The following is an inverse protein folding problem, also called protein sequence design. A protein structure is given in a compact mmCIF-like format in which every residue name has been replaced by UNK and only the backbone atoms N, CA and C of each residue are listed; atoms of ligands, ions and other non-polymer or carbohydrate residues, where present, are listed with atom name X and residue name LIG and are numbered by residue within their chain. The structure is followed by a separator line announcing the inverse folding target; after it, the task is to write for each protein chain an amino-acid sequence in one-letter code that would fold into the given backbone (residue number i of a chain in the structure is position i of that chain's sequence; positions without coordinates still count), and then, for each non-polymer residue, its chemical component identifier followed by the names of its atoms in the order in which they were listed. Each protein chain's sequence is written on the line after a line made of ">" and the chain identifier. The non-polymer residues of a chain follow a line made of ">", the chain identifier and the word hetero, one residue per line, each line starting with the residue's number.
data_IF_540021132543
#
_entry.id   IF_540021132543
#
_cell.length_a   1.000
_cell.length_b   1.000
_cell.length_c   1.000
_cell.angle_alpha   90.00
_cell.angle_beta   90.00
_cell.angle_gamma   90.00
#
_symmetry.space_group_name_H-M   'P 1'
#
loop_
_entity.id
_entity.type
_entity.pdbx_description
1 polymer ?
#
# COMPACT_ATOMS: atom_id res chain seq x y z
N UNK A 1 41.17 25.75 -22.25
CA UNK A 1 41.76 24.97 -20.99
C UNK A 1 40.76 24.88 -19.80
N UNK A 2 39.65 25.66 -19.65
CA UNK A 2 38.74 25.74 -18.56
C UNK A 2 37.81 24.99 -19.42
N UNK A 3 37.05 25.33 -20.42
CA UNK A 3 36.09 24.80 -20.95
C UNK A 3 36.41 23.04 -21.19
N UNK A 4 37.63 22.16 -21.22
CA UNK A 4 37.81 21.09 -21.12
C UNK A 4 37.58 20.28 -19.92
N UNK A 5 37.76 21.22 -18.91
CA UNK A 5 37.87 20.63 -17.58
C UNK A 5 36.07 20.57 -17.00
N UNK A 6 35.84 21.46 -17.29
CA UNK A 6 34.44 21.79 -17.25
C UNK A 6 33.33 20.29 -17.79
N UNK A 7 33.86 20.41 -19.02
CA UNK A 7 33.15 19.16 -19.42
C UNK A 7 33.31 17.65 -19.22
N UNK A 8 34.99 17.70 -18.87
CA UNK A 8 35.35 16.75 -18.24
C UNK A 8 34.25 15.94 -16.66
N UNK A 9 34.17 17.03 -15.77
CA UNK A 9 33.63 16.81 -14.37
C UNK A 9 32.09 17.20 -14.57
N UNK A 10 31.56 17.80 -15.59
CA UNK A 10 30.00 17.43 -15.85
C UNK A 10 29.71 15.88 -16.59
N UNK A 11 30.67 15.16 -16.96
CA UNK A 11 31.01 13.57 -17.72
C UNK A 11 31.09 12.86 -16.62
N UNK A 12 32.03 13.39 -15.74
CA UNK A 12 32.18 12.24 -14.31
C UNK A 12 30.92 12.72 -13.25
N UNK A 13 30.79 13.54 -13.12
CA UNK A 13 28.68 13.39 -12.46
C UNK A 13 27.87 13.04 -12.94
N UNK A 14 28.02 13.01 -14.69
CA UNK A 14 26.74 12.33 -14.98
C UNK A 14 27.18 10.69 -14.61
N UNK A 15 28.43 9.95 -14.98
CA UNK A 15 28.87 8.48 -14.69
C UNK A 15 28.37 8.05 -13.65
N UNK A 16 28.89 9.11 -12.27
CA UNK A 16 29.04 8.91 -10.97
C UNK A 16 27.04 8.46 -10.82
N UNK A 17 26.40 9.80 -11.04
CA UNK A 17 25.14 9.52 -11.04
C UNK A 17 24.15 8.12 -11.21
N UNK A 18 24.26 7.74 -12.21
CA UNK A 18 24.19 7.01 -13.30
C UNK A 18 24.37 5.00 -12.56
N UNK A 19 25.48 5.72 -12.61
CA UNK A 19 25.98 3.56 -11.72
C UNK A 19 25.74 3.89 -10.39
N UNK A 20 24.98 4.61 -9.53
CA UNK A 20 24.39 5.06 -8.14
C UNK A 20 23.26 4.80 -8.28
N UNK A 21 22.10 5.19 -9.41
CA UNK A 21 21.09 4.64 -9.88
C UNK A 21 20.76 3.32 -9.93
N UNK A 22 22.06 2.55 -11.00
CA UNK A 22 21.83 1.50 -11.28
C UNK A 22 22.34 0.11 -10.55
N UNK A 23 22.72 1.01 -9.56
CA UNK A 23 22.86 0.25 -7.86
C UNK A 23 21.69 -0.02 -7.08
N UNK A 24 20.64 1.09 -7.06
CA UNK A 24 19.79 1.51 -6.23
C UNK A 24 18.46 -0.01 -6.91
N UNK A 25 18.61 0.32 -8.52
CA UNK A 25 17.49 -0.15 -9.14
C UNK A 25 17.62 -1.60 -8.50
N UNK A 26 19.08 -2.06 -8.92
CA UNK A 26 19.37 -3.71 -8.35
C UNK A 26 18.91 -3.98 -6.86
N UNK A 27 19.12 -2.82 -6.01
CA UNK A 27 18.23 -3.76 -4.61
C UNK A 27 17.17 -3.32 -4.98
N UNK A 28 16.52 -2.99 -5.55
CA UNK A 28 14.91 -3.00 -5.44
C UNK A 28 14.44 -4.31 -5.91
N UNK A 29 15.11 -4.36 -7.33
CA UNK A 29 14.49 -5.81 -7.58
C UNK A 29 15.24 -6.93 -7.03
N UNK A 30 16.15 -6.61 -6.30
CA UNK A 30 16.29 -7.88 -5.32
C UNK A 30 15.70 -8.11 -4.38
N UNK A 31 15.08 -7.10 -3.22
CA UNK A 31 14.21 -7.12 -2.46
C UNK A 31 12.94 -7.94 -2.88
N UNK A 32 12.34 -6.96 -4.22
CA UNK A 32 11.05 -7.99 -4.69
C UNK A 32 11.47 -9.35 -4.79
N UNK A 33 12.43 -9.68 -5.74
CA UNK A 33 12.63 -11.24 -6.03
C UNK A 33 12.97 -11.94 -4.71
N UNK A 34 13.38 -11.30 -3.10
CA UNK A 34 12.88 -12.08 -1.92
C UNK A 34 11.79 -11.95 -1.20
N UNK A 35 11.44 -10.91 -1.89
CA UNK A 35 9.34 -10.83 -1.46
C UNK A 35 8.38 -11.29 -1.97
N UNK A 36 9.13 -11.91 -3.15
CA UNK A 36 8.07 -12.79 -4.36
C UNK A 36 8.45 -14.37 -3.49
N UNK A 37 9.66 -14.53 -3.10
CA UNK A 37 10.27 -16.06 -2.67
C UNK A 37 9.80 -16.09 -1.14
N UNK A 38 9.05 -15.31 -0.40
CA UNK A 38 8.24 -14.97 0.92
C UNK A 38 10.14 -15.10 1.61
N UNK A 39 11.33 -14.57 1.50
CA UNK A 39 12.11 -14.24 2.20
C UNK A 39 11.94 -12.70 2.91
N UNK A 40 11.11 -12.57 3.68
CA UNK A 40 10.63 -11.08 4.26
C UNK A 40 11.60 -10.53 5.23
N UNK A 41 12.82 -11.37 5.48
CA UNK A 41 14.00 -10.91 6.17
C UNK A 41 15.01 -10.12 5.23
N UNK A 42 15.06 -11.09 4.03
CA UNK A 42 16.40 -10.42 3.04
C UNK A 42 15.96 -9.26 1.98
N UNK A 43 14.52 -9.59 2.38
CA UNK A 43 13.62 -8.43 1.31
C UNK A 43 14.02 -7.17 2.05
N UNK A 44 13.59 -7.02 3.36
CA UNK A 44 13.64 -5.57 4.22
C UNK A 44 15.34 -5.60 3.88
N UNK A 45 16.36 -6.47 4.65
CA UNK A 45 17.83 -6.02 4.31
C UNK A 45 18.05 -5.29 3.02
N UNK A 46 17.37 -5.47 1.64
CA UNK A 46 17.34 -4.84 0.42
C UNK A 46 16.99 -3.99 0.31
N UNK A 47 15.91 -3.15 0.87
CA UNK A 47 15.43 -2.31 1.03
C UNK A 47 15.81 -0.99 1.97
N UNK A 48 16.44 -1.63 2.85
CA UNK A 48 17.05 -0.59 4.17
C UNK A 48 18.35 -0.60 3.37
N UNK A 49 19.02 -0.37 2.31
CA UNK A 49 20.06 -0.85 1.62
C UNK A 49 19.74 0.77 0.57
N UNK A 50 18.59 0.09 0.15
CA UNK A 50 18.22 0.96 -0.76
C UNK A 50 17.20 2.59 -0.79
N UNK A 51 16.82 2.71 1.02
CA UNK A 51 16.50 3.42 1.30
C UNK A 51 18.08 4.51 1.92
N UNK A 52 18.85 3.65 2.35
CA UNK A 52 19.91 4.40 2.45
C UNK A 52 20.94 5.21 1.69
N UNK A 53 20.30 4.51 0.41
CA UNK A 53 21.04 5.08 -0.66
C UNK A 53 20.43 6.42 -1.23
N UNK A 54 19.12 6.09 -1.36
CA UNK A 54 17.82 7.12 -1.58
C UNK A 54 17.05 7.34 -1.17
N UNK A 55 16.70 8.13 0.15
CA UNK A 55 15.44 7.67 0.73
C UNK A 55 14.35 8.84 0.53
N UNK A 56 14.36 9.09 -1.07
CA UNK A 56 13.49 10.57 -1.75
C UNK A 56 12.65 9.00 -2.17
N UNK A 57 13.52 7.76 -2.36
CA UNK A 57 12.00 6.70 -3.66
C UNK A 57 11.21 6.12 -3.22
N UNK A 58 9.56 6.36 -3.25
CA UNK A 58 8.75 5.37 -2.60
C UNK A 58 8.64 4.30 -2.63
N UNK A 59 9.08 3.84 -3.46
CA UNK A 59 9.35 1.77 -3.85
C UNK A 59 9.91 1.58 -2.55
N UNK A 60 11.19 1.77 -2.41
CA UNK A 60 11.74 0.44 -1.24
C UNK A 60 11.08 0.86 0.18
N UNK A 61 10.10 2.33 0.57
CA UNK A 61 9.17 2.51 1.84
C UNK A 61 7.97 1.23 1.36
N UNK A 62 7.53 1.27 0.24
CA UNK A 62 6.28 0.24 -0.02
C UNK A 62 6.39 -1.09 0.12
N UNK A 63 7.39 -1.59 -0.60
CA UNK A 63 7.74 -2.96 -0.69
C UNK A 63 8.79 -3.42 0.75
N UNK A 64 8.80 -2.28 1.75
CA UNK A 64 9.48 -2.73 2.79
C UNK A 64 8.07 -3.18 3.84
N UNK A 65 7.28 -1.86 3.79
CA UNK A 65 6.24 -2.14 4.10
C UNK A 65 5.36 -3.75 4.24
N UNK A 66 5.17 -4.06 2.85
CA UNK A 66 4.54 -5.38 2.51
C UNK A 66 5.75 -6.29 3.20
N UNK A 67 6.74 -6.41 3.00
CA UNK A 67 7.28 -7.05 4.45
C UNK A 67 6.90 -7.38 5.14
N UNK A 68 7.11 -6.24 6.01
CA UNK A 68 7.09 -5.48 7.54
C UNK A 68 5.73 -6.61 7.88
N UNK A 69 4.42 -6.25 7.03
CA UNK A 69 3.25 -6.54 7.11
C UNK A 69 3.09 -8.08 6.96
N UNK A 70 3.83 -8.85 6.57
CA UNK A 70 4.02 -10.31 6.23
C UNK A 70 4.61 -10.90 7.38
N UNK A 71 5.32 -10.15 8.00
CA UNK A 71 5.73 -10.68 9.13
C UNK A 71 5.40 -10.08 10.64
N UNK A 72 3.92 -9.76 10.81
CA UNK A 72 3.01 -9.26 11.45
C UNK A 72 3.63 -8.26 12.46
N UNK A 73 4.64 -7.25 11.67
CA UNK A 73 5.21 -6.15 12.43
C UNK A 73 3.80 -4.28 11.68
N UNK A 74 3.10 -4.98 12.28
CA UNK A 74 2.05 -3.89 11.87
C UNK A 74 2.32 -2.05 12.06
N UNK A 75 3.09 -2.21 13.06
CA UNK A 75 3.36 -0.73 13.41
C UNK A 75 4.48 -0.21 12.31
N UNK A 76 5.88 -0.82 12.24
CA UNK A 76 6.54 -1.18 11.59
C UNK A 76 6.34 -0.44 10.28
N UNK A 77 5.53 -1.36 9.12
CA UNK A 77 4.35 -1.51 7.94
C UNK A 77 3.82 -0.56 7.96
N UNK A 78 3.02 0.08 8.94
CA UNK A 78 2.28 1.55 8.50
C UNK A 78 3.38 2.83 8.87
N UNK A 79 4.30 2.89 9.52
CA UNK A 79 5.03 3.77 9.83
C UNK A 79 5.80 3.92 7.91
N UNK A 80 6.59 2.77 7.35
CA UNK A 80 6.63 2.50 6.11
C UNK A 80 5.87 3.13 5.04
N UNK A 81 4.65 3.02 5.11
CA UNK A 81 3.26 3.11 3.89
C UNK A 81 3.43 4.60 4.23
N UNK A 82 3.35 4.97 5.54
CA UNK A 82 3.19 6.87 5.62
C UNK A 82 4.59 7.14 5.37
N UNK A 83 5.92 6.72 4.73
CA UNK A 83 6.77 7.66 4.25
C UNK A 83 6.68 7.30 2.80
N UNK A 84 5.99 6.44 2.10
CA UNK A 84 5.96 5.88 1.02
C UNK A 84 4.94 6.77 0.54
N UNK A 85 3.59 7.12 1.45
CA UNK A 85 2.75 8.49 0.83
C UNK A 85 3.15 9.41 0.93
N UNK A 86 3.76 10.04 1.99
CA UNK A 86 4.56 11.39 1.78
C UNK A 86 5.41 11.90 0.68
N UNK A 87 6.31 10.95 0.49
CA UNK A 87 7.04 10.69 -0.99
C UNK A 87 6.38 10.50 -2.32
N UNK A 88 4.98 9.71 -2.54
CA UNK A 88 4.17 9.68 -3.94
C UNK A 88 2.68 9.52 -3.05
N UNK A 89 1.72 10.35 -2.74
CA UNK A 89 0.38 10.07 -2.43
C UNK A 89 -0.55 9.78 -3.48
N UNK A 90 -0.16 9.22 -4.74
CA UNK A 90 -0.92 9.18 -6.13
C UNK A 90 -0.93 7.64 -6.09
N UNK A 91 -0.50 6.96 -5.24
CA UNK A 91 0.05 5.16 -5.31
C UNK A 91 -1.59 4.92 -4.32
N UNK A 92 -2.18 4.02 -4.96
CA UNK A 92 -3.70 3.74 -4.60
C UNK A 92 -2.91 2.15 -3.53
N UNK A 93 -2.39 1.49 -3.98
CA UNK A 93 -1.93 -0.07 -3.46
C UNK A 93 -1.34 0.70 -2.18
N UNK A 94 -0.70 1.43 -2.33
CA UNK A 94 0.00 2.09 -0.62
C UNK A 94 -1.18 2.31 0.26
N UNK A 95 -1.95 2.85 0.05
CA UNK A 95 -3.56 3.22 0.69
C UNK A 95 -3.67 2.07 0.95
N UNK A 96 -4.37 1.02 0.06
CA UNK A 96 -4.95 -0.18 0.79
C UNK A 96 -3.91 -1.39 1.54
N UNK A 97 -2.89 -1.37 1.87
CA UNK A 97 -1.96 -1.68 2.71
C UNK A 97 -2.16 -1.32 4.13
N UNK A 98 -2.04 0.21 3.83
CA UNK A 98 -2.46 1.00 4.91
C UNK A 98 -3.80 0.78 5.87
N UNK A 99 -4.66 0.46 4.74
CA UNK A 99 -5.78 0.33 5.30
C UNK A 99 -5.79 -1.42 5.92
N UNK A 100 -5.47 -2.05 5.59
CA UNK A 100 -5.43 -3.64 5.51
C UNK A 100 -4.55 -3.71 6.75
N UNK A 101 -3.52 -3.33 7.51
CA UNK A 101 -2.36 -3.20 8.35
C UNK A 101 -3.24 -2.02 9.44
N UNK A 102 -3.76 -1.05 9.18
CA UNK A 102 -5.11 -0.57 10.50
C UNK A 102 -5.87 -1.31 10.85
N UNK A 103 -6.75 -2.86 10.06
CA UNK A 103 -7.48 -3.45 10.45
C UNK A 103 -6.93 -4.17 10.83
N UNK A 104 -5.71 -4.61 11.06
CA UNK A 104 -5.11 -5.82 12.00
C UNK A 104 -4.77 -5.05 13.02
N UNK A 105 -4.91 -3.70 13.21
CA UNK A 105 -4.97 -3.04 14.77
C UNK A 105 -5.89 -2.89 15.36
N UNK A 106 -6.78 -3.37 14.71
CA UNK A 106 -8.47 -3.19 15.09
C UNK A 106 -9.25 -1.00 14.68
N UNK A 107 -8.08 -0.27 14.09
CA UNK A 107 -8.56 0.79 13.79
C UNK A 107 -9.03 0.98 12.55
N UNK A 108 -10.10 0.54 12.47
CA UNK A 108 -11.32 0.62 11.52
C UNK A 108 -11.66 2.08 10.57
N UNK A 109 -11.96 3.19 11.40
CA UNK A 109 -12.00 4.65 11.35
C UNK A 109 -11.05 5.11 10.27
N UNK A 110 -9.76 4.94 10.56
CA UNK A 110 -8.45 4.99 9.60
C UNK A 110 -8.32 4.13 8.61
N UNK A 111 -8.60 2.91 8.28
CA UNK A 111 -8.79 2.27 7.58
C UNK A 111 -9.48 2.97 6.65
N UNK A 112 -11.08 2.98 7.20
CA UNK A 112 -12.39 3.21 6.10
C UNK A 112 -11.42 4.67 5.61
N UNK A 113 -10.58 5.91 5.88
CA UNK A 113 -10.39 6.66 5.63
C UNK A 113 -9.40 6.54 4.11
N UNK A 114 -8.56 5.28 4.62
CA UNK A 114 -7.57 5.12 3.73
C UNK A 114 -8.39 4.52 2.02
N UNK A 115 -9.11 3.45 2.42
CA UNK A 115 -10.18 3.25 1.13
C UNK A 115 -11.15 4.75 0.71
N UNK A 116 -11.41 5.79 1.08
CA UNK A 116 -11.67 6.84 0.36
C UNK A 116 -10.89 7.23 -0.20
N UNK A 117 -9.74 7.26 0.52
CA UNK A 117 -8.05 8.03 -0.54
C UNK A 117 -8.19 7.00 -1.83
N UNK A 118 -8.27 5.60 -1.59
CA UNK A 118 -7.88 4.79 -3.14
C UNK A 118 -8.95 4.67 -3.81
N UNK A 119 -9.98 4.82 -3.41
CA UNK A 119 -11.65 5.16 -4.35
C UNK A 119 -11.19 6.31 -4.85
N UNK A 120 -10.90 7.25 -4.32
CA UNK A 120 -10.80 9.17 -5.48
C UNK A 120 -9.70 8.95 -6.56
N UNK A 121 -8.78 7.97 -5.82
CA UNK A 121 -7.60 7.59 -6.83
C UNK A 121 -8.01 6.52 -7.99
N UNK A 122 -8.77 5.79 -7.87
CA UNK A 122 -9.14 4.89 -8.34
C UNK A 122 -10.52 4.38 -8.29
N UNK A 123 -11.55 5.33 -9.00
CA UNK A 123 -13.38 5.11 -8.57
C UNK A 123 -14.14 3.55 -8.89
N UNK A 124 -13.42 2.85 -10.04
CA UNK A 124 -13.72 1.69 -10.76
C UNK A 124 -13.45 0.58 -10.14
N UNK A 125 -12.46 0.58 -9.28
CA UNK A 125 -11.94 -0.09 -8.35
C UNK A 125 -13.04 -0.73 -7.52
N UNK A 126 -13.82 -1.66 -7.67
CA UNK A 126 -14.78 -2.29 -6.99
C UNK A 126 -14.38 -2.82 -5.44
N UNK A 127 -12.91 -3.69 -5.49
CA UNK A 127 -12.46 -4.00 -4.56
C UNK A 127 -11.96 -3.00 -2.92
N UNK A 128 -12.02 -2.27 -3.49
CA UNK A 128 -11.80 -0.44 -2.39
C UNK A 128 -13.31 -0.50 -2.22
N UNK A 129 -13.92 0.09 -2.32
CA UNK A 129 -15.74 -0.02 -2.17
C UNK A 129 -15.65 -1.75 -1.61
N UNK A 130 -15.77 -2.43 -2.03
CA UNK A 130 -15.79 -3.93 -1.07
C UNK A 130 -15.14 -4.11 0.29
N UNK A 131 -14.07 -3.63 0.50
CA UNK A 131 -13.20 -3.76 1.46
C UNK A 131 -13.32 -2.90 2.49
N UNK A 132 -13.87 -1.12 1.91
CA UNK A 132 -14.59 -0.42 3.16
C UNK A 132 -15.95 -1.02 3.53
N UNK A 133 -16.48 -1.55 2.46
CA UNK A 133 -17.83 -1.71 2.96
C UNK A 133 -17.60 -3.32 4.25
N UNK A 134 -16.69 -3.92 4.13
CA UNK A 134 -16.18 -5.15 5.01
C UNK A 134 -15.54 -4.43 6.35
N UNK A 135 -14.96 -3.07 6.20
CA UNK A 135 -14.25 -2.62 7.45
C UNK A 135 -15.28 -1.76 8.69
N UNK A 136 -16.81 -1.37 7.38
CA UNK A 136 -17.53 -0.92 8.48
C UNK A 136 -18.55 -2.09 9.18
N UNK A 137 -18.41 -3.75 8.32
CA UNK A 137 -19.09 -4.89 9.09
C UNK A 137 -18.03 -4.97 10.19
N UNK A 138 -17.18 -4.99 10.28
CA UNK A 138 -16.65 -5.47 11.27
C UNK A 138 -16.10 -3.98 12.45
N UNK A 139 -16.50 -3.34 12.19
CA UNK A 139 -16.32 -1.81 13.08
C UNK A 139 -17.73 -2.00 13.66
N UNK A 140 -18.67 -2.47 13.45
CA UNK A 140 -20.34 -2.72 13.75
C UNK A 140 -21.39 -1.49 13.23
N UNK A 141 -20.32 -1.03 12.14
CA UNK A 141 -21.44 -0.24 11.88
C UNK A 141 -22.13 -0.52 10.34
N UNK A 142 -23.42 -1.95 11.24
CA UNK A 142 -23.77 -2.37 10.02
C UNK A 142 -24.77 -1.76 8.86
N UNK A 143 -25.75 -0.26 9.60
CA UNK A 143 -26.65 0.09 8.18
C UNK A 143 -25.84 0.74 8.05
N UNK A 144 -24.79 1.58 7.58
CA UNK A 144 -23.33 1.99 6.42
C UNK A 144 -22.93 0.90 6.10
N UNK A 145 -22.65 -0.40 6.41
CA UNK A 145 -21.87 -1.34 5.44
C UNK A 145 -23.01 -1.46 4.39
N UNK A 146 -24.66 -2.26 4.92
CA UNK A 146 -25.67 -2.46 4.00
C UNK A 146 -25.70 -1.47 3.06
N UNK A 147 -25.78 -0.30 3.91
CA UNK A 147 -26.00 1.20 2.35
C UNK A 147 -24.87 0.87 1.46
N UNK A 148 -24.09 0.78 1.84
CA UNK A 148 -22.87 0.54 1.04
C UNK A 148 -22.78 -0.36 -0.13
N UNK A 149 -23.25 -1.76 0.50
CA UNK A 149 -23.09 -2.63 -0.37
C UNK A 149 -24.37 -2.63 -1.18
N UNK A 150 -25.37 -2.18 -0.93
CA UNK A 150 -26.56 -1.99 -1.80
C UNK A 150 -26.09 -1.03 -3.48
N UNK A 151 -24.88 0.24 -2.68
CA UNK A 151 -24.49 0.96 -3.90
C UNK A 151 -23.83 -0.17 -4.76
N UNK A 152 -22.80 -1.39 -4.22
CA UNK A 152 -22.29 -1.27 -4.84
C UNK A 152 -23.02 -2.63 -6.07
N UNK A 153 -23.86 -3.19 -5.56
CA UNK A 153 -24.62 -4.03 -6.02
C UNK A 153 -25.44 -3.76 -7.22
N UNK A 154 -25.97 -2.33 -6.79
CA UNK A 154 -26.45 -1.32 -8.24
C UNK A 154 -25.71 -0.85 -8.88
N UNK A 155 -24.02 -0.78 -8.96
CA UNK A 155 -22.79 -0.49 -9.87
C UNK A 155 -22.34 -1.36 -10.44
N UNK A 156 -22.18 -2.75 -10.03
CA UNK A 156 -21.75 -4.05 -10.47
C UNK A 156 -22.49 -5.31 -9.61
N UNK A 157 -23.44 -5.57 -10.74
CA UNK A 157 -24.89 -6.18 -10.38
C UNK A 157 -24.32 -8.15 -10.28
N UNK A 158 -22.59 -8.24 -11.01
CA UNK A 158 -22.40 -9.77 -11.33
C UNK A 158 -21.01 -9.65 -10.22
N UNK A 159 -21.23 -8.70 -8.81
CA UNK A 159 -20.05 -8.95 -7.60
C UNK A 159 -20.53 -9.89 -7.02
N UNK A 160 -20.86 -11.12 -6.93
CA UNK A 160 -20.95 -12.04 -5.55
C UNK A 160 -20.66 -11.66 -4.60
N UNK A 161 -19.65 -11.62 -4.40
CA UNK A 161 -18.85 -10.89 -3.26
C UNK A 161 -19.86 -9.84 -2.39
N UNK A 162 -20.41 -9.45 -2.99
CA UNK A 162 -20.80 -8.17 -2.30
C UNK A 162 -22.50 -8.66 -1.93
N UNK A 163 -22.93 -9.60 -2.42
CA UNK A 163 -24.28 -10.19 -2.16
C UNK A 163 -23.89 -11.37 -0.70
N UNK A 164 -22.55 -12.02 -1.04
CA UNK A 164 -22.12 -12.58 0.42
C UNK A 164 -22.20 -11.83 1.52
N UNK A 165 -21.36 -10.58 1.36
CA UNK A 165 -21.06 -9.97 2.91
C UNK A 165 -22.31 -9.07 2.75
N UNK A 166 -22.98 -8.94 2.08
CA UNK A 166 -24.64 -8.39 2.80
C UNK A 166 -25.38 -9.28 3.66
N UNK A 167 -25.17 -10.64 3.41
CA UNK A 167 -25.91 -11.56 4.07
C UNK A 167 -25.37 -11.79 5.23
N UNK A 168 -23.64 -11.76 5.65
CA UNK A 168 -23.20 -11.74 6.33
C UNK A 168 -23.64 -10.44 7.45
N UNK A 169 -23.93 -9.48 7.19
CA UNK A 169 -24.11 -7.86 7.66
C UNK A 169 -25.44 -8.34 8.22
N UNK A 170 -26.34 -8.97 8.03
CA UNK A 170 -27.64 -9.06 8.47
C UNK A 170 -27.54 -10.45 9.43
N UNK A 171 -26.75 -11.40 9.61
CA UNK A 171 -26.39 -12.29 10.21
C UNK A 171 -26.15 -11.98 11.64
N UNK A 172 -24.74 -11.07 11.33
CA UNK A 172 -24.20 -10.30 12.49
C UNK A 172 -25.18 -8.97 13.26
N UNK A 173 -26.04 -8.40 12.21
CA UNK A 173 -26.90 -7.37 12.89
C UNK A 173 -27.69 -7.82 13.89
N UNK A 174 -28.50 -9.01 13.37
CA UNK A 174 -29.41 -9.82 14.23
C UNK A 174 -28.86 -10.45 15.04
N UNK A 175 -27.64 -10.97 15.67
CA UNK A 175 -27.10 -11.63 16.61
C UNK A 175 -26.87 -10.75 17.66
N UNK A 176 -26.54 -9.03 17.45
CA UNK A 176 -26.24 -7.79 18.07
C UNK A 176 -27.40 -6.95 18.78
N UNK A 177 -28.72 -7.49 18.90
CA UNK A 177 -30.33 -7.60 19.16
C UNK A 177 -30.88 -8.52 20.19
#
# INVERSE_FOLDING_TARGET
>A
MIRRLLTGLVFMLFVGTASAQYRVDRLITAGRSALYYEDYVLSIKYFNLAIGAKPYLYEPWYYRSVAKFNLDDFVGAEGDANEALKLNPYINDIYDLRAITRIRQGRYDEAISDYDAAIRLEPRNRNYWFNRALCKMEDGKYDDALAQLDSIITRWDKFSKAYSLKAEVYLQKKDTI
#
